data_IF_979061840072
#
_entry.id   IF_979061840072
#
_cell.length_a   1.000
_cell.length_b   1.000
_cell.length_c   1.000
_cell.angle_alpha   90.00
_cell.angle_beta   90.00
_cell.angle_gamma   90.00
#
_symmetry.space_group_name_H-M   'P 1'
#
loop_
_entity.id
_entity.type
_entity.pdbx_description
1 polymer ?
#
# COMPACT_ATOMS: atom_id res chain seq x y z
N UNK A 1 5.20 8.74 4.92
CA UNK A 1 6.22 9.07 5.52
C UNK A 1 6.58 10.60 4.43
N UNK A 2 8.00 9.95 3.62
CA UNK A 2 8.80 10.66 2.62
C UNK A 2 7.70 11.51 1.38
N UNK A 3 6.74 10.59 1.22
CA UNK A 3 6.04 10.71 -0.39
C UNK A 3 7.02 9.66 -1.70
N UNK A 4 8.20 9.59 -1.52
CA UNK A 4 8.88 9.26 -2.70
C UNK A 4 8.03 7.51 -3.39
N UNK A 5 7.43 6.86 -2.58
CA UNK A 5 6.92 6.07 -2.97
C UNK A 5 5.18 5.97 -3.32
N UNK A 6 4.71 7.22 -2.59
CA UNK A 6 3.40 7.65 -3.50
C UNK A 6 3.20 8.52 -4.91
N UNK A 7 4.43 9.39 -4.92
CA UNK A 7 4.83 9.73 -6.27
C UNK A 7 4.91 8.46 -7.25
N UNK A 8 6.17 7.54 -6.98
CA UNK A 8 5.91 6.22 -7.78
C UNK A 8 4.80 5.73 -8.23
N UNK A 9 4.07 5.28 -7.08
CA UNK A 9 2.80 5.04 -7.28
C UNK A 9 1.74 5.25 -8.12
N UNK A 10 1.73 6.69 -7.96
CA UNK A 10 0.84 7.54 -9.07
C UNK A 10 1.55 7.97 -10.19
N UNK A 11 2.73 7.56 -10.98
CA UNK A 11 3.10 7.56 -12.05
C UNK A 11 2.60 6.00 -12.50
N UNK A 12 3.20 4.72 -11.68
CA UNK A 12 2.97 3.72 -12.17
C UNK A 12 1.29 3.45 -12.55
N UNK A 13 0.20 3.93 -11.32
CA UNK A 13 -0.96 4.22 -11.17
C UNK A 13 -1.08 4.77 -13.13
N UNK A 14 -0.91 6.22 -13.57
CA UNK A 14 -0.96 6.38 -14.52
C UNK A 14 -0.66 5.69 -16.20
N UNK A 15 0.36 5.06 -15.80
CA UNK A 15 1.00 3.90 -16.42
C UNK A 15 -0.25 2.80 -16.94
N UNK A 16 -0.80 2.18 -15.94
CA UNK A 16 -1.83 1.19 -15.74
C UNK A 16 -2.98 1.63 -16.68
N UNK A 17 -3.22 2.81 -16.49
CA UNK A 17 -4.36 3.56 -17.05
C UNK A 17 -4.15 3.95 -18.64
N UNK A 18 -3.29 4.35 -18.98
CA UNK A 18 -2.57 4.07 -20.15
C UNK A 18 -2.52 3.23 -21.51
N UNK A 19 -2.43 1.85 -20.25
CA UNK A 19 -2.20 0.49 -21.37
C UNK A 19 -3.44 -0.01 -21.13
N UNK A 20 -4.53 -0.01 -20.54
CA UNK A 20 -6.11 -0.19 -20.14
C UNK A 20 -7.15 0.49 -19.59
N UNK A 21 -8.14 1.10 -20.13
CA UNK A 21 -9.32 1.88 -19.80
C UNK A 21 -9.91 1.24 -18.33
N UNK A 22 -9.88 -0.43 -18.45
CA UNK A 22 -10.36 -1.59 -17.85
C UNK A 22 -9.80 -1.84 -16.61
N UNK A 23 -8.73 -0.85 -16.57
CA UNK A 23 -7.54 -0.72 -14.75
C UNK A 23 -7.89 -0.20 -14.36
N UNK A 24 -8.71 -0.06 -12.93
CA UNK A 24 -9.68 0.29 -11.98
C UNK A 24 -8.18 0.06 -10.88
N UNK A 25 -7.30 1.13 -11.19
CA UNK A 25 -5.99 1.46 -10.46
C UNK A 25 -6.77 2.00 -9.12
N UNK A 26 -6.80 1.76 -8.02
CA UNK A 26 -7.53 2.49 -6.97
C UNK A 26 -5.95 2.78 -5.92
N UNK A 27 -5.30 3.48 -5.81
CA UNK A 27 -4.24 4.05 -5.23
C UNK A 27 -4.76 4.10 -3.31
N UNK A 28 -4.87 3.58 -2.51
CA UNK A 28 -4.58 3.24 -1.10
C UNK A 28 -3.40 3.20 -0.57
N UNK A 29 -3.76 4.12 0.95
CA UNK A 29 -2.25 4.01 1.97
C UNK A 29 -2.70 3.01 3.13
N UNK A 30 -1.83 2.53 3.43
CA UNK A 30 -1.50 1.79 4.60
C UNK A 30 -1.49 2.54 5.97
N UNK A 31 -2.27 2.30 6.86
CA UNK A 31 -2.79 2.92 7.86
C UNK A 31 -1.03 3.34 8.88
N UNK A 32 -1.22 4.26 9.50
CA UNK A 32 0.39 4.36 10.10
C UNK A 32 0.23 4.06 11.43
N UNK A 33 1.37 4.02 12.09
CA UNK A 33 1.83 3.53 12.95
C UNK A 33 2.42 4.11 14.28
N UNK A 34 2.73 5.57 14.12
CA UNK A 34 3.45 6.69 14.48
C UNK A 34 2.23 7.39 15.06
N UNK A 35 2.39 8.03 16.33
CA UNK A 35 1.10 8.77 16.44
C UNK A 35 1.51 10.41 15.67
N UNK A 36 0.80 11.04 15.98
CA UNK A 36 1.18 12.50 14.73
C UNK A 36 1.50 13.13 15.57
N UNK A 37 2.12 13.26 17.02
CA UNK A 37 3.00 14.07 17.45
C UNK A 37 4.53 14.17 17.09
N UNK A 38 4.56 12.85 17.16
CA UNK A 38 6.31 11.72 16.76
C UNK A 38 6.59 12.26 14.61
N UNK A 39 5.39 12.44 13.85
CA UNK A 39 5.41 12.43 13.22
C UNK A 39 5.87 14.21 12.55
N UNK A 40 5.11 15.01 13.64
CA UNK A 40 5.45 16.34 13.51
C UNK A 40 6.97 16.59 13.64
N UNK A 41 7.92 15.72 14.80
CA UNK A 41 9.02 15.87 15.22
C UNK A 41 10.00 15.27 13.88
N UNK A 42 9.55 14.74 13.51
CA UNK A 42 10.31 14.15 12.09
C UNK A 42 10.30 14.37 11.03
N UNK A 43 10.21 16.20 11.11
CA UNK A 43 9.62 17.10 9.87
C UNK A 43 8.59 16.32 8.58
N UNK A 44 8.16 15.38 9.41
CA UNK A 44 7.25 14.86 7.69
C UNK A 44 6.31 15.27 7.18
N UNK A 45 6.19 15.31 5.88
CA UNK A 45 5.51 16.01 4.81
C UNK A 45 3.56 15.76 5.14
N UNK A 46 2.89 16.81 5.51
CA UNK A 46 1.60 16.43 5.17
C UNK A 46 0.64 14.91 4.99
N UNK A 47 -0.31 14.57 5.84
CA UNK A 47 -1.00 12.93 5.20
C UNK A 47 -1.38 13.16 4.07
N UNK A 48 -1.53 11.71 3.32
CA UNK A 48 -1.71 11.29 2.12
C UNK A 48 -3.20 11.66 1.87
N UNK A 49 -3.41 11.71 0.31
CA UNK A 49 -5.18 12.54 0.01
C UNK A 49 -5.42 10.46 -0.40
N UNK A 50 -4.66 9.73 -0.56
CA UNK A 50 -5.15 8.27 -0.85
C UNK A 50 -5.75 7.90 0.71
N UNK A 51 -7.21 7.01 0.26
CA UNK A 51 -7.62 6.63 1.26
C UNK A 51 -6.94 5.52 1.71
N UNK A 52 -7.57 5.03 3.18
CA UNK A 52 -6.83 4.15 3.70
C UNK A 52 -7.41 2.57 3.53
N UNK A 53 -6.53 1.67 3.55
CA UNK A 53 -7.36 0.66 2.96
C UNK A 53 -7.30 -0.19 4.35
N UNK A 54 -8.16 -1.51 4.63
CA UNK A 54 -7.90 -2.36 5.54
C UNK A 54 -7.95 -3.49 4.95
N UNK A 55 -7.26 -4.45 5.69
CA UNK A 55 -6.94 -6.06 5.22
C UNK A 55 -8.12 -7.02 4.79
N UNK A 56 -9.09 -6.57 4.66
CA UNK A 56 -10.20 -7.43 4.33
C UNK A 56 -10.70 -7.05 2.98
N UNK A 57 -10.42 -5.20 2.77
CA UNK A 57 -10.78 -5.25 0.94
C UNK A 57 -9.61 -5.59 0.27
N UNK A 58 -8.32 -6.11 0.69
CA UNK A 58 -7.78 -7.08 -0.23
C UNK A 58 -8.25 -8.54 -0.55
N UNK A 59 -9.79 -9.01 -0.14
CA UNK A 59 -10.34 -9.87 -0.83
C UNK A 59 -11.02 -9.41 -2.15
N UNK A 60 -11.35 -8.18 -2.32
CA UNK A 60 -12.24 -8.01 -3.67
C UNK A 60 -10.83 -7.42 -5.08
N UNK A 61 -9.83 -7.06 -4.37
CA UNK A 61 -9.16 -6.86 -5.35
C UNK A 61 -8.77 -8.05 -6.23
N UNK A 62 -8.38 -7.85 -7.66
CA UNK A 62 -7.98 -9.48 -8.67
C UNK A 62 -6.24 -9.35 -8.70
N UNK A 63 -5.63 -8.17 -8.53
CA UNK A 63 -4.15 -7.90 -8.40
C UNK A 63 -3.94 -6.89 -7.84
N UNK A 64 -2.66 -6.72 -7.50
CA UNK A 64 -1.69 -6.09 -6.17
C UNK A 64 -0.67 -5.82 -6.52
N UNK A 65 -0.30 -4.25 -6.46
CA UNK A 65 0.71 -3.74 -6.47
C UNK A 65 1.34 -3.03 -5.00
N UNK A 66 2.33 -3.74 -4.60
CA UNK A 66 2.81 -2.99 -3.28
C UNK A 66 3.85 -2.14 -3.25
N UNK A 67 3.48 -1.22 -3.00
CA UNK A 67 5.13 -0.03 -2.68
C UNK A 67 5.11 0.22 -1.63
N UNK A 68 6.60 0.43 -1.06
CA UNK A 68 6.68 0.30 0.74
C UNK A 68 8.24 0.75 0.27
N UNK A 69 8.81 1.98 1.69
CA UNK A 69 10.25 2.20 1.42
C UNK A 69 10.64 0.96 2.18
N UNK A 70 11.93 0.88 2.42
CA UNK A 70 12.93 0.09 2.06
C UNK A 70 13.31 0.37 4.00
N UNK A 71 13.51 0.19 4.42
CA UNK A 71 13.91 0.20 6.22
C UNK A 71 14.96 -1.32 6.63
N UNK A 72 16.68 -0.72 5.77
CA UNK A 72 17.30 -2.09 5.95
C UNK A 72 16.78 -3.11 5.06
N UNK A 73 16.81 -3.28 4.02
CA UNK A 73 16.24 -4.12 2.92
C UNK A 73 15.16 -4.58 3.10
N UNK A 74 14.25 -4.25 4.57
CA UNK A 74 13.56 -4.95 4.84
C UNK A 74 12.00 -3.58 4.78
N UNK A 75 10.87 -4.50 4.61
CA UNK A 75 9.23 -3.94 4.06
C UNK A 75 9.42 -2.30 5.47
N UNK A 76 8.91 -1.32 5.34
CA UNK A 76 8.47 -0.44 6.67
C UNK A 76 7.38 -1.29 7.47
N UNK A 77 7.91 -1.33 8.83
CA UNK A 77 6.79 -1.46 9.87
C UNK A 77 5.75 -1.67 9.78
N UNK A 78 4.69 -0.03 9.04
CA UNK A 78 3.43 0.20 9.03
C UNK A 78 3.06 -0.99 8.09
N UNK A 79 4.03 -1.37 6.61
CA UNK A 79 3.61 -2.36 6.03
C UNK A 79 3.65 -3.67 6.87
N UNK A 80 4.70 -4.11 7.20
CA UNK A 80 4.55 -5.34 7.76
C UNK A 80 3.48 -5.52 8.82
N UNK A 81 3.23 -4.89 9.41
CA UNK A 81 2.00 -4.97 10.59
C UNK A 81 0.67 -4.95 9.85
N UNK A 82 0.36 -4.12 8.63
CA UNK A 82 -0.83 -4.43 7.51
C UNK A 82 -1.31 -5.91 7.13
N UNK A 83 -0.09 -6.41 6.72
CA UNK A 83 0.20 -8.06 6.45
C UNK A 83 -0.14 -9.01 7.57
N UNK A 84 0.50 -8.52 8.34
CA UNK A 84 0.81 -9.30 9.67
C UNK A 84 -1.21 -9.65 10.31
N UNK A 85 -1.70 -8.64 9.59
CA UNK A 85 -3.13 -8.92 9.82
C UNK A 85 -4.25 -9.44 9.23
N UNK A 86 -3.70 -10.12 8.24
CA UNK A 86 -4.12 -10.78 6.70
C UNK A 86 -4.43 -12.34 7.17
N UNK A 87 -4.15 -12.66 8.38
CA UNK A 87 -4.15 -14.23 8.97
C UNK A 87 -5.46 -14.68 8.74
N UNK A 88 -6.56 -13.98 8.37
CA UNK A 88 -8.01 -14.49 8.41
C UNK A 88 -7.79 -15.19 7.00
N UNK A 89 -8.08 -14.26 6.06
CA UNK A 89 -7.49 -14.23 4.54
C UNK A 89 -6.16 -14.99 4.23
N UNK A 90 -5.38 -15.60 5.00
CA UNK A 90 -5.08 -16.46 4.44
C UNK A 90 -5.27 -17.53 4.72
N UNK A 91 -5.91 -18.35 6.05
CA UNK A 91 -6.31 -19.58 6.35
C UNK A 91 -7.75 -19.77 5.34
N UNK A 92 -8.68 -18.94 4.58
CA UNK A 92 -9.44 -18.87 3.71
C UNK A 92 -8.77 -18.80 2.00
N UNK A 93 -7.36 -18.75 2.13
CA UNK A 93 -6.74 -18.71 0.50
C UNK A 93 -7.44 -17.49 0.09
N UNK A 94 -7.95 -16.73 -0.03
CA UNK A 94 -8.96 -15.45 -0.63
C UNK A 94 -7.88 -14.66 -1.63
N UNK A 95 -6.63 -14.93 -1.29
CA UNK A 95 -5.61 -14.09 -1.60
C UNK A 95 -4.70 -14.83 -2.63
N UNK A 96 -4.49 -16.41 -2.47
CA UNK A 96 -4.22 -17.41 -3.56
C UNK A 96 -4.81 -17.16 -5.03
N UNK A 97 -3.74 -17.35 -5.73
CA UNK A 97 -3.42 -16.99 -7.84
C UNK A 97 -3.63 -15.56 -8.00
N UNK A 98 -4.09 -14.97 -7.22
CA UNK A 98 -4.20 -13.48 -7.38
C UNK A 98 -2.43 -12.62 -7.87
N UNK A 99 -2.42 -12.36 -8.84
CA UNK A 99 -1.13 -11.53 -9.24
C UNK A 99 -0.48 -10.36 -8.48
N UNK A 100 0.75 -10.61 -7.93
CA UNK A 100 0.88 -8.96 -7.14
C UNK A 100 2.70 -8.51 -7.76
N UNK A 101 3.06 -7.46 -7.68
CA UNK A 101 4.16 -6.28 -8.14
C UNK A 101 4.61 -6.04 -6.41
N UNK A 102 5.69 -5.61 -6.41
CA UNK A 102 6.25 -4.96 -5.45
C UNK A 102 7.42 -3.98 -6.03
N UNK A 103 7.28 -2.34 -5.14
CA UNK A 103 8.45 -1.85 -5.81
C UNK A 103 8.54 -0.84 -4.62
#
# INVERSE_FOLDING_TARGET
>A
MYRHVEKLAQEIRKGDVSVSTLLLAFLWSVPGTLQEDLLSKMSAPPKSYAPLITFNDLAEADAFVFGFPTRFSMMAAQFKAFLGATGGLWRTQQLAGKPARIF
#
